data_IF_452317032380
#
_entry.id   IF_452317032380
#
_cell.length_a   1.000
_cell.length_b   1.000
_cell.length_c   1.000
_cell.angle_alpha   90.00
_cell.angle_beta   90.00
_cell.angle_gamma   90.00
#
_symmetry.space_group_name_H-M   'P 1'
#
loop_
_entity.id
_entity.type
_entity.pdbx_description
1 polymer ?
#
# COMPACT_ATOMS: atom_id res chain seq x y z
N UNK A 1 17.41 -10.57 -4.06
CA UNK A 1 16.28 -10.39 -4.95
C UNK A 1 15.50 -9.71 -4.59
N UNK A 2 15.24 -8.62 -5.39
CA UNK A 2 14.85 -6.97 -5.50
C UNK A 2 13.22 -7.29 -5.02
N UNK A 3 12.94 -6.77 -4.23
CA UNK A 3 11.42 -6.56 -3.33
C UNK A 3 10.67 -5.80 -4.46
N UNK A 4 9.89 -6.43 -6.09
CA UNK A 4 9.43 -5.17 -6.42
C UNK A 4 7.90 -5.63 -6.77
N UNK A 5 7.21 -5.50 -6.16
CA UNK A 5 5.64 -4.46 -6.61
C UNK A 5 5.04 -3.47 -6.00
N UNK A 6 4.95 -2.64 -6.26
CA UNK A 6 3.93 -1.47 -6.86
C UNK A 6 3.76 -1.33 -8.48
N UNK A 7 2.39 -1.31 -8.66
CA UNK A 7 1.80 -0.67 -8.86
C UNK A 7 0.35 -1.05 -8.86
N UNK A 8 -0.50 -0.79 -8.56
CA UNK A 8 -1.46 -0.93 -8.96
C UNK A 8 -1.93 0.56 -9.07
N UNK A 9 -2.42 1.27 -9.89
CA UNK A 9 -2.86 2.54 -10.03
C UNK A 9 -4.37 2.53 -9.21
N UNK A 10 -4.75 3.09 -8.14
CA UNK A 10 -6.07 3.31 -7.46
C UNK A 10 -6.36 4.57 -8.39
N UNK A 11 -6.80 4.17 -9.19
CA UNK A 11 -7.66 5.71 -10.21
C UNK A 11 -6.89 6.92 -10.02
N UNK A 12 -5.36 6.49 -10.16
CA UNK A 12 -4.54 8.04 -10.70
C UNK A 12 -5.02 8.13 -11.90
N UNK A 13 -4.68 9.43 -12.14
CA UNK A 13 -5.05 10.11 -13.36
C UNK A 13 -4.26 9.76 -13.92
N UNK A 14 -4.31 8.75 -14.75
CA UNK A 14 -3.26 8.10 -16.01
C UNK A 14 -3.17 9.00 -17.29
N UNK A 15 -1.98 9.48 -17.91
CA UNK A 15 -2.25 9.70 -18.97
C UNK A 15 -3.25 9.28 -20.15
N UNK A 16 -3.89 7.62 -19.88
CA UNK A 16 -4.97 7.55 -20.29
C UNK A 16 -6.26 8.04 -20.08
N UNK A 17 -6.68 8.52 -18.96
CA UNK A 17 -7.53 9.23 -18.04
C UNK A 17 -7.57 10.84 -18.67
N UNK A 18 -6.27 11.43 -19.38
CA UNK A 18 -6.22 12.65 -19.93
C UNK A 18 -6.31 12.91 -21.52
N UNK A 19 -7.05 11.76 -22.22
CA UNK A 19 -7.31 11.45 -23.58
C UNK A 19 -9.23 11.07 -23.26
N UNK A 20 -9.28 10.87 -21.99
CA UNK A 20 -10.56 10.63 -21.94
C UNK A 20 -11.95 11.43 -21.72
N UNK A 21 -12.97 11.90 -22.97
CA UNK A 21 -13.78 12.37 -22.38
C UNK A 21 -14.78 13.09 -21.71
N UNK A 22 -15.02 11.64 -21.17
CA UNK A 22 -15.90 11.35 -19.58
C UNK A 22 -15.53 11.98 -18.53
N UNK A 23 -13.89 11.65 -18.46
CA UNK A 23 -13.32 12.51 -17.14
C UNK A 23 -13.34 13.82 -16.94
N UNK A 24 -12.94 14.56 -18.38
CA UNK A 24 -13.18 16.13 -19.23
C UNK A 24 -14.38 16.51 -18.75
N UNK A 25 -15.55 15.63 -19.03
CA UNK A 25 -16.83 15.88 -18.61
C UNK A 25 -17.33 16.47 -16.80
N UNK A 26 -16.63 15.42 -16.29
CA UNK A 26 -17.01 15.10 -14.81
C UNK A 26 -16.70 15.78 -13.76
N UNK A 27 -15.10 16.55 -14.01
CA UNK A 27 -14.39 17.89 -13.72
C UNK A 27 -13.72 18.48 -14.52
N UNK A 28 -14.64 19.40 -14.76
CA UNK A 28 -13.76 20.65 -15.76
C UNK A 28 -12.89 21.23 -15.88
N UNK A 29 -12.97 22.19 -14.59
CA UNK A 29 -11.97 22.88 -14.00
C UNK A 29 -10.51 22.16 -13.05
N UNK A 30 -11.11 20.69 -12.48
CA UNK A 30 -10.03 20.45 -11.90
C UNK A 30 -8.64 19.58 -12.96
N UNK A 31 -9.78 19.26 -13.95
CA UNK A 31 -8.47 18.80 -15.12
C UNK A 31 -7.91 19.47 -15.71
N UNK A 32 -8.45 21.08 -15.96
CA UNK A 32 -7.26 21.94 -16.42
C UNK A 32 -6.76 22.08 -16.00
N UNK A 33 -6.54 22.85 -14.64
CA UNK A 33 -5.86 22.66 -13.51
C UNK A 33 -4.81 21.84 -13.60
N UNK A 34 -4.60 20.36 -12.99
CA UNK A 34 -3.68 19.53 -13.35
C UNK A 34 -3.49 19.16 -14.55
N UNK A 35 -3.77 19.46 -15.52
CA UNK A 35 -2.97 19.31 -16.93
C UNK A 35 -1.77 20.83 -16.70
N UNK A 36 -2.95 21.93 -16.59
CA UNK A 36 -1.45 22.94 -16.95
C UNK A 36 -0.22 22.82 -15.49
N UNK A 37 -0.51 22.38 -14.81
CA UNK A 37 0.35 22.02 -13.87
C UNK A 37 1.33 20.32 -14.01
N UNK A 38 1.07 19.75 -14.53
CA UNK A 38 1.64 18.25 -14.22
C UNK A 38 3.29 18.23 -14.83
N UNK A 39 3.33 19.25 -16.16
CA UNK A 39 4.95 19.61 -16.63
C UNK A 39 5.46 20.33 -15.60
N UNK A 40 5.07 20.81 -14.71
CA UNK A 40 5.30 21.55 -13.42
C UNK A 40 5.38 21.33 -12.44
N UNK A 41 5.36 21.36 -10.85
CA UNK A 41 5.50 21.46 -9.70
C UNK A 41 3.82 21.77 -9.33
N UNK A 42 3.22 20.12 -9.17
CA UNK A 42 1.52 20.35 -8.86
C UNK A 42 2.06 20.62 -7.31
N UNK A 43 0.82 21.26 -6.62
CA UNK A 43 0.87 21.30 -5.16
C UNK A 43 0.05 19.85 -5.36
N UNK A 44 0.97 18.82 -4.61
CA UNK A 44 0.09 17.48 -4.14
C UNK A 44 -1.19 16.98 -3.71
N UNK A 45 -1.64 17.87 -3.00
CA UNK A 45 -3.22 17.92 -2.41
C UNK A 45 -3.92 17.87 -3.72
N UNK A 46 -3.49 18.84 -4.79
CA UNK A 46 -4.31 19.11 -5.42
C UNK A 46 -4.34 18.39 -6.96
N UNK A 47 -3.46 17.67 -7.11
CA UNK A 47 -3.00 16.92 -8.76
C UNK A 47 -1.83 16.27 -7.97
N UNK A 48 -1.59 14.95 -8.52
CA UNK A 48 -1.01 14.37 -8.40
C UNK A 48 -0.46 13.42 -10.21
N UNK A 49 0.83 14.14 -10.44
CA UNK A 49 1.01 13.07 -11.68
C UNK A 49 1.43 12.03 -11.74
N UNK A 50 1.82 11.42 -13.09
CA UNK A 50 2.16 9.92 -12.90
C UNK A 50 3.53 9.56 -12.09
N UNK A 51 4.34 10.81 -12.41
CA UNK A 51 5.62 10.76 -11.76
C UNK A 51 5.58 10.68 -10.10
N UNK A 52 4.58 11.17 -9.87
CA UNK A 52 4.34 11.73 -8.13
C UNK A 52 3.94 10.31 -7.70
N UNK A 53 2.49 9.34 -8.39
CA UNK A 53 2.14 8.83 -7.92
C UNK A 53 2.59 7.19 -8.28
N UNK A 54 4.19 7.49 -8.87
CA UNK A 54 4.95 6.63 -8.93
C UNK A 54 6.10 6.81 -8.03
N UNK A 55 6.26 7.61 -6.95
CA UNK A 55 7.06 7.72 -5.61
C UNK A 55 6.99 6.17 -4.74
N UNK A 56 7.82 5.97 -4.47
CA UNK A 56 8.08 4.48 -3.50
C UNK A 56 8.52 4.75 -2.07
N UNK A 57 9.03 6.34 -1.98
CA UNK A 57 10.06 6.76 -0.85
C UNK A 57 8.61 6.89 0.58
N UNK A 58 7.18 6.64 0.59
CA UNK A 58 6.46 6.98 1.28
C UNK A 58 5.82 5.56 1.54
N UNK A 59 5.67 5.36 2.75
CA UNK A 59 5.20 4.06 3.47
C UNK A 59 3.90 3.35 3.35
N UNK A 60 2.93 5.25 3.30
CA UNK A 60 1.82 5.10 3.05
C UNK A 60 1.04 4.69 1.86
N UNK A 61 2.01 4.91 1.28
CA UNK A 61 1.71 4.55 -0.41
C UNK A 61 1.28 2.83 -0.61
N UNK A 62 1.45 1.89 0.53
CA UNK A 62 1.70 0.47 0.43
C UNK A 62 0.36 -0.48 0.71
N UNK A 63 0.09 0.07 2.05
CA UNK A 63 -1.04 -0.49 2.33
C UNK A 63 -2.53 -1.02 1.45
N UNK A 64 -2.83 0.42 0.93
CA UNK A 64 -3.95 0.44 0.02
C UNK A 64 -3.92 -0.51 -1.05
N UNK A 65 -2.79 -0.73 -2.15
CA UNK A 65 -2.17 -1.34 -3.16
C UNK A 65 -1.89 -3.07 -2.78
N UNK A 66 -1.65 -2.96 -1.29
CA UNK A 66 -1.89 -4.70 -1.00
C UNK A 66 -3.40 -5.44 -0.45
N UNK A 67 -4.29 -4.20 0.27
CA UNK A 67 -5.71 -4.45 0.55
C UNK A 67 -6.07 -4.74 -0.50
N UNK A 68 -5.80 -4.05 -2.12
CA UNK A 68 -6.59 -4.14 -3.14
C UNK A 68 -6.04 -6.09 -3.97
N UNK A 69 -4.86 -5.93 -3.39
CA UNK A 69 -4.55 -7.37 -4.12
C UNK A 69 -5.14 -8.28 -3.22
N UNK A 70 -4.81 -8.18 -2.09
CA UNK A 70 -5.49 -9.26 -1.05
C UNK A 70 -6.78 -9.38 -1.22
N UNK A 71 -7.52 -8.53 -1.50
CA UNK A 71 -8.86 -9.19 -1.92
C UNK A 71 -9.05 -9.11 -3.23
N UNK A 72 -8.40 -8.95 -4.27
CA UNK A 72 -8.14 -10.01 -5.57
C UNK A 72 -8.00 -11.21 -5.19
N UNK A 73 -6.84 -12.14 -4.36
CA UNK A 73 -6.76 -12.59 -4.04
C UNK A 73 -7.97 -13.44 -3.58
N UNK A 74 -8.42 -12.60 -1.98
CA UNK A 74 -9.98 -13.68 -1.70
C UNK A 74 -11.36 -13.97 -2.70
N UNK A 75 -11.09 -12.85 -3.59
CA UNK A 75 -12.06 -13.25 -4.68
C UNK A 75 -11.81 -14.26 -5.68
N UNK A 76 -10.74 -14.38 -6.16
CA UNK A 76 -10.26 -15.36 -6.56
C UNK A 76 -9.91 -16.67 -6.18
N UNK A 77 -9.91 -16.80 -5.16
CA UNK A 77 -9.86 -18.00 -3.86
C UNK A 77 -10.78 -18.89 -3.13
N UNK A 78 -12.09 -17.89 -3.34
CA UNK A 78 -13.45 -18.46 -2.65
C UNK A 78 -14.79 -18.37 -3.75
N UNK A 79 -14.66 -17.76 -4.44
CA UNK A 79 -15.57 -17.67 -6.06
C UNK A 79 -15.40 -18.85 -6.64
N UNK A 80 -16.56 -19.76 -6.89
CA UNK A 80 -16.71 -20.43 -8.59
C UNK A 80 -17.42 -20.38 -9.11
N UNK A 81 -17.60 -19.97 -10.52
CA UNK A 81 -16.18 -19.95 -11.32
C UNK A 81 -15.44 -18.49 -10.81
N UNK A 82 -14.13 -18.63 -11.32
CA UNK A 82 -13.38 -17.10 -10.86
C UNK A 82 -13.58 -16.24 -11.30
N UNK A 83 -13.90 -14.80 -11.44
CA UNK A 83 -13.84 -13.59 -11.54
C UNK A 83 -12.64 -13.13 -12.06
N UNK A 84 -11.84 -13.51 -11.61
CA UNK A 84 -10.40 -13.19 -12.41
C UNK A 84 -9.85 -13.26 -13.47
N UNK A 85 -10.16 -12.16 -14.59
CA UNK A 85 -9.90 -12.68 -16.17
C UNK A 85 -8.21 -11.96 -16.00
N UNK A 86 -7.15 -11.31 -14.93
CA UNK A 86 -6.12 -10.98 -15.43
C UNK A 86 -4.84 -11.92 -15.14
N UNK A 87 -5.00 -12.45 -14.03
CA UNK A 87 -4.14 -13.53 -13.06
C UNK A 87 -4.81 -14.37 -11.97
N UNK A 88 -3.70 -15.19 -11.80
CA UNK A 88 -4.48 -15.94 -10.77
C UNK A 88 -4.54 -15.57 -9.43
N UNK A 89 -5.53 -16.15 -8.29
CA UNK A 89 -5.32 -16.06 -6.78
C UNK A 89 -3.93 -15.94 -6.48
N UNK A 90 -3.22 -17.25 -6.59
CA UNK A 90 -2.01 -16.88 -6.26
C UNK A 90 -0.87 -15.54 -6.62
N UNK A 91 -0.71 -15.61 -7.63
CA UNK A 91 -0.20 -13.87 -8.24
C UNK A 91 -0.77 -13.44 -7.45
N UNK A 92 -2.42 -12.63 -6.92
CA UNK A 92 -2.47 -11.47 -6.50
C UNK A 92 -1.84 -11.66 -4.82
N UNK A 93 -2.13 -13.07 -4.17
CA UNK A 93 -1.33 -13.35 -2.61
C UNK A 93 -0.50 -12.91 -3.20
N UNK A 94 1.02 -13.11 -3.76
CA UNK A 94 1.83 -12.95 -3.95
C UNK A 94 2.50 -11.33 -3.93
N UNK A 95 1.56 -10.95 -5.01
CA UNK A 95 1.73 -9.34 -5.19
C UNK A 95 1.41 -8.79 -3.58
N UNK A 96 0.49 -9.05 -3.33
CA UNK A 96 -0.08 -8.20 -1.55
C UNK A 96 0.79 -8.89 -0.60
N UNK A 97 1.83 -9.84 -0.75
CA UNK A 97 2.68 -9.92 0.21
C UNK A 97 4.35 -9.28 -0.06
N UNK A 98 4.22 -8.96 -1.78
CA UNK A 98 5.56 -8.44 -2.30
C UNK A 98 5.61 -6.84 -1.99
N UNK A 99 4.06 -6.28 -2.15
CA UNK A 99 4.07 -5.14 -1.66
C UNK A 99 4.21 -4.63 -0.54
N UNK A 100 3.69 -5.34 0.61
CA UNK A 100 3.60 -5.28 1.47
C UNK A 100 5.13 -5.12 2.46
N UNK A 101 6.30 -6.20 1.90
CA UNK A 101 7.36 -6.04 1.58
C UNK A 101 8.58 -5.05 1.17
N UNK A 102 7.84 -4.20 0.05
CA UNK A 102 8.37 -3.13 -0.34
C UNK A 102 8.54 -1.93 -0.08
N UNK A 103 7.47 -1.49 1.25
CA UNK A 103 7.06 -1.13 2.31
C UNK A 103 8.25 -0.26 2.81
N UNK A 104 8.82 -2.07 3.51
CA UNK A 104 10.06 -1.57 4.17
C UNK A 104 11.56 -1.89 3.51
N UNK A 105 11.64 -2.15 2.26
CA UNK A 105 12.69 -1.54 1.60
C UNK A 105 12.69 -0.54 0.74
N UNK A 106 11.93 -0.03 0.47
CA UNK A 106 11.84 1.77 -0.37
C UNK A 106 11.57 2.61 0.56
N UNK A 107 10.77 2.61 1.75
CA UNK A 107 9.84 3.49 2.52
C UNK A 107 10.72 3.56 3.68
N UNK A 108 12.39 3.22 3.99
CA UNK A 108 13.90 3.40 4.47
C UNK A 108 13.75 2.57 5.79
N UNK A 109 13.59 1.29 5.84
CA UNK A 109 13.89 -0.26 6.46
C UNK A 109 13.68 0.86 7.66
N UNK A 110 12.54 0.53 8.52
CA UNK A 110 12.84 1.40 9.90
C UNK A 110 12.75 2.68 10.14
N UNK A 111 13.68 3.42 9.61
CA UNK A 111 13.61 5.29 8.74
C UNK A 111 12.49 5.62 8.37
N UNK A 112 12.61 7.22 8.13
CA UNK A 112 11.42 7.77 7.34
C UNK A 112 10.41 7.29 8.10
N UNK A 113 9.72 7.17 6.46
CA UNK A 113 8.31 6.55 6.76
C UNK A 113 8.01 5.56 6.77
N UNK A 114 8.50 4.48 6.96
CA UNK A 114 8.49 3.22 7.06
C UNK A 114 8.98 2.63 9.05
N UNK A 115 9.30 3.97 9.61
CA UNK A 115 9.24 4.00 11.32
C UNK A 115 8.11 4.03 12.04
N UNK A 116 6.75 4.50 11.05
CA UNK A 116 5.70 4.69 11.94
C UNK A 116 4.74 4.08 11.46
N UNK A 117 3.18 3.68 12.40
CA UNK A 117 2.32 3.04 11.94
C UNK A 117 1.72 3.62 10.61
N UNK A 118 1.01 3.07 10.01
CA UNK A 118 0.42 3.50 9.14
C UNK A 118 -1.17 2.90 8.54
N UNK A 119 -1.66 4.07 8.12
CA UNK A 119 -3.19 3.74 7.65
C UNK A 119 -3.31 2.58 6.83
N UNK A 120 -4.24 2.17 7.68
CA UNK A 120 -4.77 0.50 6.71
C UNK A 120 -3.93 -0.40 6.57
N UNK A 121 -2.80 -0.68 7.43
CA UNK A 121 -1.61 -1.38 7.87
C UNK A 121 -2.23 -2.85 8.43
N UNK A 122 -2.95 -2.83 8.93
CA UNK A 122 -3.70 -3.86 9.49
C UNK A 122 -3.70 -5.26 8.66
N UNK A 123 -3.84 -4.97 7.41
CA UNK A 123 -4.15 -5.65 5.98
C UNK A 123 -3.06 -6.62 6.20
N UNK A 124 -1.60 -6.17 6.31
CA UNK A 124 -0.65 -7.03 6.67
C UNK A 124 -0.79 -7.74 7.32
N UNK A 125 -1.25 -7.76 8.46
CA UNK A 125 -1.23 -9.04 8.82
C UNK A 125 -2.44 -10.21 8.86
N UNK A 126 -3.69 -9.43 8.20
CA UNK A 126 -5.01 -10.12 7.03
C UNK A 126 -4.03 -10.80 5.67
N UNK A 127 -3.30 -10.41 5.41
CA UNK A 127 -1.97 -11.23 4.16
C UNK A 127 -1.09 -12.34 5.04
N UNK A 128 -0.54 -11.95 6.28
CA UNK A 128 0.13 -12.61 6.95
C UNK A 128 -0.85 -13.98 7.07
N UNK A 129 -1.70 -13.95 7.74
CA UNK A 129 -2.56 -14.69 8.04
C UNK A 129 -3.37 -15.78 6.81
N UNK A 130 -3.55 -15.08 5.60
CA UNK A 130 -4.14 -16.05 4.81
C UNK A 130 -2.62 -16.34 3.86
N UNK A 131 -1.03 -16.16 3.79
CA UNK A 131 -0.26 -16.71 3.40
C UNK A 131 0.04 -18.43 4.29
N UNK A 132 0.07 -17.35 5.46
CA UNK A 132 0.12 -19.14 6.49
C UNK A 132 -1.16 -20.22 6.20
N UNK A 133 -2.47 -19.55 5.98
CA UNK A 133 -3.25 -20.88 5.92
C UNK A 133 -3.14 -21.04 4.31
N UNK A 134 -2.50 -20.56 3.68
CA UNK A 134 -1.91 -21.34 2.10
C UNK A 134 -0.87 -22.04 1.89
N UNK A 135 -0.06 -21.92 3.04
CA UNK A 135 1.24 -23.07 3.37
C UNK A 135 2.12 -22.33 2.86
N UNK A 136 2.02 -20.88 2.66
CA UNK A 136 2.96 -20.01 2.45
C UNK A 136 4.67 -19.76 2.92
N UNK A 137 4.79 -20.67 3.65
CA UNK A 137 6.22 -20.23 4.73
C UNK A 137 6.98 -19.51 4.84
N UNK A 138 7.41 -19.37 3.70
CA UNK A 138 8.93 -19.05 3.60
C UNK A 138 8.28 -17.46 3.60
N UNK A 139 7.42 -16.97 2.17
CA UNK A 139 6.21 -15.28 2.14
C UNK A 139 5.96 -15.23 3.28
N UNK A 140 5.52 -15.58 4.01
CA UNK A 140 5.04 -15.84 5.53
C UNK A 140 5.95 -15.15 6.85
N UNK A 141 7.25 -15.83 6.57
CA UNK A 141 8.43 -15.50 7.54
C UNK A 141 9.22 -14.24 7.18
N UNK A 142 8.89 -14.52 6.04
CA UNK A 142 9.85 -12.83 5.14
C UNK A 142 9.17 -11.77 5.85
N UNK A 143 7.64 -11.47 5.68
CA UNK A 143 6.35 -10.67 6.15
C UNK A 143 6.65 -10.81 8.06
N UNK A 144 6.36 -11.65 8.46
CA UNK A 144 6.43 -11.73 9.95
C UNK A 144 7.91 -11.17 10.44
N UNK A 145 9.10 -11.30 9.65
CA UNK A 145 10.74 -10.77 10.39
C UNK A 145 10.29 -9.31 10.45
N UNK A 146 9.71 -8.65 9.01
CA UNK A 146 9.96 -7.18 9.19
C UNK A 146 8.82 -6.50 9.56
N UNK A 147 7.60 -6.88 10.06
CA UNK A 147 6.97 -6.19 10.92
C UNK A 147 7.34 -6.71 12.66
N UNK A 148 7.72 -8.18 13.08
CA UNK A 148 8.31 -7.84 14.23
C UNK A 148 9.70 -6.97 14.48
N UNK A 149 10.72 -6.46 13.54
CA UNK A 149 11.38 -5.78 13.25
C UNK A 149 10.77 -3.96 14.08
N UNK A 150 9.49 -4.07 13.00
CA UNK A 150 8.30 -2.43 13.43
C UNK A 150 8.16 -2.44 15.16
N UNK A 151 7.54 -3.79 15.37
CA UNK A 151 7.38 -4.08 17.07
C UNK A 151 8.20 -3.90 17.88
N UNK A 152 8.87 -3.63 17.60
CA UNK A 152 10.71 -4.05 18.75
C UNK A 152 10.33 -2.40 18.66
N UNK A 153 10.83 -1.69 17.90
CA UNK A 153 10.87 -0.08 17.59
C UNK A 153 9.55 0.42 18.28
N UNK A 154 8.35 -0.02 18.33
CA UNK A 154 6.95 0.91 18.53
C UNK A 154 6.99 0.72 20.42
N UNK A 155 7.53 -0.90 20.55
CA UNK A 155 7.71 -1.31 22.05
C UNK A 155 9.17 -0.32 23.16
N UNK A 156 9.78 0.22 21.88
CA UNK A 156 10.99 1.18 23.01
C UNK A 156 10.42 2.64 23.32
N UNK A 157 8.86 2.95 22.47
CA UNK A 157 8.76 4.44 22.23
C UNK A 157 7.60 4.70 23.68
N UNK A 158 7.80 5.41 24.83
CA UNK A 158 6.58 6.14 25.22
C UNK A 158 5.48 6.52 24.87
N UNK A 159 5.05 6.78 23.47
CA UNK A 159 4.16 6.99 22.67
C UNK A 159 4.25 6.12 21.39
N UNK A 160 3.81 4.92 21.46
CA UNK A 160 3.87 4.22 20.41
C UNK A 160 3.01 5.11 18.87
N UNK A 161 1.78 5.30 19.54
CA UNK A 161 1.05 5.67 18.54
C UNK A 161 1.09 6.98 17.71
N UNK A 162 2.30 7.24 17.57
CA UNK A 162 2.60 8.15 16.32
C UNK A 162 2.38 7.62 14.84
N UNK A 163 2.72 8.89 13.88
CA UNK A 163 2.27 8.80 12.46
C UNK A 163 3.30 10.18 11.84
N UNK A 164 3.29 10.41 10.62
CA UNK A 164 4.37 11.32 10.00
C UNK A 164 3.73 12.81 10.92
N UNK A 165 2.95 13.05 11.27
CA UNK A 165 2.64 13.95 11.93
C UNK A 165 2.44 13.88 13.02
N UNK A 166 2.69 14.86 14.08
CA UNK A 166 2.99 14.67 15.81
C UNK A 166 1.27 14.74 16.02
N UNK A 167 0.24 15.37 15.36
CA UNK A 167 -1.08 15.38 16.08
C UNK A 167 -2.19 14.48 15.33
N UNK A 168 -1.98 13.40 14.34
CA UNK A 168 -2.80 12.23 14.03
C UNK A 168 -2.56 10.79 14.60
N UNK A 169 -3.97 10.28 14.73
CA UNK A 169 -3.31 8.65 14.93
C UNK A 169 -3.77 7.66 13.92
N UNK A 170 -2.82 8.16 12.81
CA UNK A 170 -3.10 7.30 11.75
C UNK A 170 -2.35 5.91 12.06
N UNK A 171 -1.46 5.47 12.91
CA UNK A 171 -0.52 4.60 13.09
C UNK A 171 -1.46 3.80 13.98
N UNK A 172 -2.49 3.81 14.72
CA UNK A 172 -3.15 3.43 15.94
C UNK A 172 -3.35 1.78 15.63
N UNK A 173 -4.24 1.68 14.16
CA UNK A 173 -4.76 0.63 13.70
C UNK A 173 -3.41 -0.47 13.83
N UNK A 174 -2.67 -0.08 12.62
CA UNK A 174 -1.34 -0.99 12.49
C UNK A 174 -0.73 -1.30 13.94
N UNK A 175 -0.35 -0.26 14.67
CA UNK A 175 0.56 -0.42 15.78
C UNK A 175 -0.20 -1.54 16.78
N UNK A 176 -1.46 -1.36 17.06
CA UNK A 176 -2.37 -1.97 17.85
C UNK A 176 -2.87 -3.64 17.43
N UNK A 177 -2.88 -3.53 15.96
CA UNK A 177 -2.75 -4.70 15.73
C UNK A 177 -1.89 -5.74 15.44
N UNK A 178 -0.29 -4.73 15.70
CA UNK A 178 0.63 -5.89 15.54
C UNK A 178 1.35 -6.33 17.22
N UNK A 179 1.08 -5.36 18.36
CA UNK A 179 1.12 -5.30 19.23
C UNK A 179 0.51 -6.33 20.61
N UNK A 180 -0.75 -6.72 19.41
CA UNK A 180 -1.75 -8.44 19.80
C UNK A 180 -1.37 -9.34 19.78
N UNK A 181 -0.32 -9.08 17.90
CA UNK A 181 0.18 -10.09 17.54
C UNK A 181 1.09 -10.57 18.11
N UNK A 182 2.50 -10.08 18.49
CA UNK A 182 3.20 -10.30 19.38
C UNK A 182 3.30 -9.95 20.92
#
# INVERSE_FOLDING_TARGET
MAVTAVRLSLLYWNDQVNDDPAVLLAAPKLSEYCRKCWPSNCYWLSCWSEKKSLEEWRAYNYPHPTAVYWSLYRIGRHWAPSWLQRSTWQWYLRQAQRTALAMWEHAGKGKDTSQWGLMVASIFQLVLSDLKLEGWTKEANELETVMLARVKHWRSLPFPFGSEFPWDSTGHEEIYTWMQYF
#
